data_IF_147560649752
#
_entry.id   IF_147560649752
#
_cell.length_a   1.000
_cell.length_b   1.000
_cell.length_c   1.000
_cell.angle_alpha   90.00
_cell.angle_beta   90.00
_cell.angle_gamma   90.00
#
_symmetry.space_group_name_H-M   'P 1'
#
loop_
_entity.id
_entity.type
_entity.pdbx_description
1 polymer ?
#
# COMPACT_ATOMS: atom_id res chain seq x y z
N UNK A 1 -52.39 -38.56 -0.54
CA UNK A 1 -51.24 -38.86 -1.65
C UNK A 1 -50.84 -37.12 -2.20
N UNK A 2 -49.86 -37.20 -1.30
CA UNK A 2 -49.07 -35.60 -1.83
C UNK A 2 -47.80 -35.49 -3.24
N UNK A 3 -48.01 -34.75 -3.43
CA UNK A 3 -47.41 -34.52 -5.03
C UNK A 3 -45.54 -35.00 -5.02
N UNK A 4 -45.38 -35.64 -5.91
CA UNK A 4 -44.18 -35.97 -6.12
C UNK A 4 -42.64 -34.96 -6.37
N UNK A 5 -43.90 -33.78 -6.74
CA UNK A 5 -42.59 -32.37 -6.60
C UNK A 5 -42.46 -31.58 -5.06
N UNK A 6 -43.27 -32.24 -4.29
CA UNK A 6 -43.09 -31.43 -3.13
C UNK A 6 -41.29 -31.98 -2.37
N UNK A 7 -41.34 -32.71 -2.91
CA UNK A 7 -40.14 -33.82 -1.90
C UNK A 7 -38.75 -32.95 -3.06
N UNK A 8 -38.40 -32.19 -3.39
CA UNK A 8 -37.24 -31.81 -4.11
C UNK A 8 -36.97 -30.20 -3.68
N UNK A 9 -37.51 -29.68 -2.22
CA UNK A 9 -36.89 -28.75 -1.16
C UNK A 9 -35.71 -29.25 -0.49
N UNK A 10 -35.46 -30.03 -0.24
CA UNK A 10 -34.70 -30.26 0.62
C UNK A 10 -33.14 -30.48 0.28
N UNK A 11 -32.29 -30.41 -0.77
CA UNK A 11 -31.37 -30.32 -1.03
C UNK A 11 -30.78 -28.93 -0.88
N UNK A 12 -30.52 -28.45 0.30
CA UNK A 12 -29.26 -28.05 1.15
C UNK A 12 -28.84 -26.84 0.62
N UNK A 13 -29.72 -25.96 -0.15
CA UNK A 13 -29.66 -24.56 -0.64
C UNK A 13 -28.51 -24.09 0.98
N UNK A 14 -27.62 -24.09 0.73
CA UNK A 14 -26.78 -22.98 2.00
C UNK A 14 -26.78 -21.99 1.57
N UNK A 15 -27.71 -21.27 2.86
CA UNK A 15 -28.26 -19.76 2.91
C UNK A 15 -26.75 -18.71 2.28
N UNK A 16 -27.15 -17.79 1.67
CA UNK A 16 -26.06 -16.97 0.78
C UNK A 16 -25.12 -16.63 1.42
N UNK A 17 -25.50 -16.61 2.89
CA UNK A 17 -24.72 -16.00 4.01
C UNK A 17 -23.25 -17.59 4.27
N UNK A 18 -23.70 -18.73 4.27
CA UNK A 18 -22.75 -19.68 4.48
C UNK A 18 -22.04 -19.73 3.13
N UNK A 19 -22.35 -20.13 2.06
CA UNK A 19 -21.83 -19.64 1.17
C UNK A 19 -20.71 -18.76 0.82
N UNK A 20 -21.29 -17.52 1.52
CA UNK A 20 -19.90 -16.01 1.38
C UNK A 20 -19.07 -16.41 2.34
N UNK A 21 -19.59 -17.49 3.52
CA UNK A 21 -18.77 -17.33 4.73
C UNK A 21 -17.89 -18.56 4.36
N UNK A 22 -17.82 -19.62 3.61
CA UNK A 22 -16.94 -20.14 3.34
C UNK A 22 -16.17 -19.76 1.71
N UNK A 23 -16.53 -19.40 0.76
CA UNK A 23 -15.52 -18.29 -0.06
C UNK A 23 -14.71 -17.86 0.32
N UNK A 24 -15.42 -16.82 1.48
CA UNK A 24 -14.04 -15.91 2.37
C UNK A 24 -12.75 -16.92 2.75
N UNK A 25 -13.62 -18.07 3.59
CA UNK A 25 -12.22 -19.18 4.80
C UNK A 25 -11.72 -19.85 2.85
N UNK A 26 -11.76 -20.08 1.86
CA UNK A 26 -11.12 -20.31 0.97
C UNK A 26 -10.23 -19.29 -0.22
N UNK A 27 -10.47 -17.78 -0.08
CA UNK A 27 -9.65 -16.87 -0.57
C UNK A 27 -8.61 -16.64 0.06
N UNK A 28 -8.82 -16.29 1.69
CA UNK A 28 -7.87 -15.84 2.51
C UNK A 28 -6.73 -17.41 2.71
N UNK A 29 -7.00 -18.69 2.52
CA UNK A 29 -6.40 -19.41 2.14
C UNK A 29 -5.46 -19.24 0.95
N UNK A 30 -5.78 -18.76 0.00
CA UNK A 30 -5.24 -19.18 -1.06
C UNK A 30 -4.32 -17.77 -1.30
N UNK A 31 -4.92 -16.76 -0.70
CA UNK A 31 -4.05 -15.41 -0.89
C UNK A 31 -2.93 -15.86 0.25
N UNK A 32 -2.85 -15.95 1.61
CA UNK A 32 -2.09 -16.81 2.40
C UNK A 32 -0.80 -17.53 1.92
N UNK A 33 -1.25 -18.51 0.99
CA UNK A 33 -0.13 -19.40 0.33
C UNK A 33 0.66 -18.73 -0.88
N UNK A 34 -0.28 -17.59 -1.53
CA UNK A 34 0.90 -16.82 -2.42
C UNK A 34 1.05 -16.13 -1.64
N UNK A 35 0.81 -15.16 -1.06
CA UNK A 35 1.66 -14.44 0.20
C UNK A 35 3.20 -14.85 0.60
N UNK A 36 3.09 -16.09 0.41
CA UNK A 36 4.01 -16.86 1.08
C UNK A 36 5.48 -16.55 0.31
N UNK A 37 5.20 -16.22 -0.60
CA UNK A 37 5.74 -16.12 -2.47
C UNK A 37 6.81 -14.78 -2.88
N UNK A 38 6.15 -13.75 -1.67
CA UNK A 38 6.62 -12.32 -1.72
C UNK A 38 8.11 -12.15 -1.60
N UNK A 39 8.77 -13.10 -0.63
CA UNK A 39 10.20 -13.05 -0.29
C UNK A 39 10.93 -13.03 -1.44
N UNK A 40 10.62 -13.77 -2.92
CA UNK A 40 11.09 -14.22 -3.89
C UNK A 40 11.44 -12.56 -5.00
N UNK A 41 10.23 -12.17 -4.51
CA UNK A 41 10.43 -10.58 -5.18
C UNK A 41 11.24 -9.89 -4.69
N UNK A 42 11.80 -10.00 -3.69
CA UNK A 42 12.38 -8.77 -2.96
C UNK A 42 14.08 -8.70 -3.04
N UNK A 43 14.21 -10.02 -4.30
CA UNK A 43 15.56 -9.89 -4.77
C UNK A 43 15.74 -9.27 -6.21
N UNK A 44 14.74 -8.62 -6.67
CA UNK A 44 14.84 -8.06 -7.85
C UNK A 44 13.70 -6.97 -7.81
N UNK A 45 14.29 -6.09 -7.39
CA UNK A 45 13.71 -4.45 -7.40
C UNK A 45 14.08 -3.65 -8.60
N UNK A 46 13.31 -3.40 -9.14
CA UNK A 46 13.73 -2.09 -10.29
C UNK A 46 13.59 -0.68 -9.21
N UNK A 47 13.85 0.11 -10.12
CA UNK A 47 13.98 1.86 -9.79
C UNK A 47 13.78 2.41 -10.65
N UNK A 48 12.73 3.23 -11.72
CA UNK A 48 12.42 3.97 -12.67
C UNK A 48 13.62 4.74 -12.43
N UNK A 49 14.37 5.27 -13.75
CA UNK A 49 15.61 6.39 -13.88
C UNK A 49 14.70 8.18 -13.89
N UNK A 50 13.52 7.28 -14.95
CA UNK A 50 12.93 8.89 -16.00
C UNK A 50 12.55 9.59 -14.78
N UNK A 51 13.23 10.93 -15.02
CA UNK A 51 12.73 12.10 -14.52
C UNK A 51 13.76 12.44 -12.93
N UNK A 52 15.29 12.21 -13.49
CA UNK A 52 15.88 12.94 -12.31
C UNK A 52 15.84 14.34 -12.80
N UNK A 53 15.68 15.29 -12.34
CA UNK A 53 15.56 17.14 -12.36
C UNK A 53 16.07 17.44 -11.20
N UNK A 54 17.12 18.23 -11.70
CA UNK A 54 18.33 18.32 -10.53
C UNK A 54 17.93 19.80 -10.42
N UNK A 55 16.39 19.95 -9.44
CA UNK A 55 16.06 20.65 -8.72
C UNK A 55 14.85 20.24 -7.34
N UNK A 56 14.91 18.93 -7.60
CA UNK A 56 14.32 17.82 -6.59
C UNK A 56 14.88 17.35 -5.61
N UNK A 57 14.00 16.71 -4.10
CA UNK A 57 14.94 16.18 -3.30
C UNK A 57 15.34 14.74 -3.65
N UNK A 58 16.52 14.35 -3.63
CA UNK A 58 16.59 12.49 -3.43
C UNK A 58 16.37 12.11 -1.65
N UNK A 59 15.42 11.22 -2.25
CA UNK A 59 15.09 10.06 -1.19
C UNK A 59 15.36 8.86 -1.47
N UNK A 60 16.28 8.60 -0.40
CA UNK A 60 16.79 7.06 0.28
C UNK A 60 15.63 6.47 1.04
N UNK A 61 15.62 5.34 0.45
CA UNK A 61 15.00 4.29 1.12
C UNK A 61 15.76 3.08 2.12
N UNK A 62 15.87 2.58 3.28
CA UNK A 62 16.87 1.52 3.60
C UNK A 62 16.54 0.20 3.05
N UNK A 63 17.52 -0.86 2.35
CA UNK A 63 16.39 -1.87 1.43
C UNK A 63 16.13 -2.45 2.23
N UNK A 64 16.27 -2.97 3.82
CA UNK A 64 15.66 -4.04 4.80
C UNK A 64 14.10 -3.33 4.95
N UNK A 65 13.86 -1.97 5.30
CA UNK A 65 12.45 -1.81 5.28
C UNK A 65 11.64 -1.89 4.47
N UNK A 66 12.47 -1.33 2.94
CA UNK A 66 11.68 -2.15 1.67
C UNK A 66 10.95 -3.62 1.53
N UNK A 67 12.06 -4.32 1.92
CA UNK A 67 12.26 -5.70 1.69
C UNK A 67 11.12 -6.77 3.43
N UNK A 68 10.94 -6.05 4.15
CA UNK A 68 10.09 -6.17 5.29
C UNK A 68 8.61 -5.78 4.96
N UNK A 69 8.20 -4.67 3.78
CA UNK A 69 7.52 -3.94 3.62
C UNK A 69 6.67 -5.34 2.67
N UNK A 70 7.51 -5.60 1.36
CA UNK A 70 7.07 -6.64 0.73
C UNK A 70 6.32 -7.57 1.65
N UNK A 71 7.46 -8.30 1.99
CA UNK A 71 7.55 -9.47 2.44
C UNK A 71 5.76 -9.80 3.45
N UNK A 72 5.18 -8.31 4.39
CA UNK A 72 3.99 -8.44 4.96
C UNK A 72 2.93 -8.27 4.73
N UNK A 73 2.92 -7.76 3.10
CA UNK A 73 1.77 -7.25 2.36
C UNK A 73 1.32 -8.30 1.40
N UNK A 74 0.25 -8.19 0.71
CA UNK A 74 -0.66 -9.15 0.22
C UNK A 74 -1.26 -8.33 -1.37
N UNK A 75 -1.46 -9.88 -2.13
CA UNK A 75 -1.42 -9.56 -3.68
C UNK A 75 -3.07 -9.17 -3.47
N UNK A 76 -4.13 -9.09 -2.51
CA UNK A 76 -5.15 -9.00 -3.41
C UNK A 76 -5.55 -7.18 -2.49
N UNK A 77 -4.78 -6.86 -1.59
CA UNK A 77 -5.29 -6.25 -0.26
C UNK A 77 -4.30 -4.95 -0.62
N UNK A 78 -4.06 -3.48 -0.61
CA UNK A 78 -2.71 -2.67 -0.30
C UNK A 78 -2.30 -2.48 1.19
N UNK A 79 -1.35 -2.23 1.63
CA UNK A 79 -1.18 -1.81 2.14
C UNK A 79 -0.18 -0.45 2.20
N UNK A 80 -0.57 0.28 3.64
CA UNK A 80 0.08 1.82 2.77
C UNK A 80 1.22 1.83 4.57
N UNK A 81 1.98 3.22 4.48
CA UNK A 81 2.38 3.31 5.78
C UNK A 81 3.39 5.15 5.52
N UNK A 82 3.19 5.87 6.46
CA UNK A 82 3.44 7.03 6.75
C UNK A 82 5.21 7.26 6.61
N UNK A 83 5.31 7.71 5.65
CA UNK A 83 6.83 8.09 5.48
C UNK A 83 7.95 9.16 6.44
N UNK A 84 8.87 9.16 7.56
CA UNK A 84 9.05 9.89 8.27
C UNK A 84 10.49 10.39 7.37
N UNK A 85 11.02 11.50 7.32
CA UNK A 85 12.74 11.02 7.17
C UNK A 85 13.36 12.38 7.65
N UNK A 86 14.97 12.65 7.65
CA UNK A 86 15.53 13.67 7.75
C UNK A 86 16.36 13.65 6.48
N UNK A 87 17.03 15.33 6.86
CA UNK A 87 18.32 15.11 5.49
C UNK A 87 19.01 15.22 6.67
N UNK A 88 20.23 14.63 5.79
CA UNK A 88 21.40 14.66 6.44
C UNK A 88 22.11 15.83 6.87
N UNK A 89 23.13 16.26 7.62
CA UNK A 89 23.49 17.47 7.44
C UNK A 89 24.28 18.20 6.61
N UNK A 90 25.00 17.33 6.05
CA UNK A 90 26.15 17.64 5.04
C UNK A 90 25.37 17.60 3.38
N UNK A 91 24.30 17.17 3.13
CA UNK A 91 23.37 17.16 1.92
C UNK A 91 21.52 17.42 2.33
N UNK A 92 21.41 18.53 2.07
CA UNK A 92 19.48 19.07 2.32
C UNK A 92 18.99 18.83 1.11
N UNK A 93 19.71 18.35 0.49
CA UNK A 93 19.01 18.02 -0.78
C UNK A 93 18.34 16.36 -0.67
N UNK A 94 19.26 15.81 0.24
CA UNK A 94 18.89 13.80 0.25
C UNK A 94 18.05 13.76 1.54
N UNK A 95 17.18 12.87 1.23
CA UNK A 95 16.15 12.67 2.30
C UNK A 95 16.31 11.04 2.68
N UNK A 96 16.53 10.61 4.07
CA UNK A 96 16.44 9.29 4.37
C UNK A 96 15.60 8.95 5.01
N UNK A 97 14.52 7.86 3.89
CA UNK A 97 13.48 7.49 4.57
C UNK A 97 13.15 6.59 6.00
N UNK A 98 12.28 7.18 6.17
CA UNK A 98 11.81 5.83 7.02
C UNK A 98 10.25 5.60 7.37
N UNK A 99 9.79 4.15 7.98
CA UNK A 99 8.29 3.77 7.87
C UNK A 99 8.02 3.22 8.99
N UNK A 100 6.64 3.95 9.18
CA UNK A 100 5.93 3.93 10.27
C UNK A 100 4.34 3.16 9.43
N UNK A 101 3.78 2.21 10.19
CA UNK A 101 3.13 0.93 9.79
C UNK A 101 2.17 1.17 10.69
N UNK A 102 0.98 1.93 10.42
CA UNK A 102 -0.27 1.95 11.85
C UNK A 102 -1.46 1.29 11.78
N UNK A 103 -2.28 0.97 12.34
CA UNK A 103 -3.15 0.35 12.35
C UNK A 103 -3.99 0.24 11.02
N UNK A 104 -4.50 -0.22 10.42
CA UNK A 104 -5.02 0.10 9.05
C UNK A 104 -5.70 -1.32 8.78
N UNK A 105 -6.84 -0.86 7.54
CA UNK A 105 -7.02 -2.09 6.87
C UNK A 105 -7.58 -1.61 5.07
N UNK A 106 -6.83 -2.75 4.60
CA UNK A 106 -6.88 -2.81 2.90
C UNK A 106 -8.09 -3.05 2.19
N UNK A 107 -8.31 -2.51 0.92
CA UNK A 107 -9.01 -2.88 -0.08
C UNK A 107 -8.45 -3.48 -1.14
N UNK A 108 -8.62 -4.26 -2.25
CA UNK A 108 -7.60 -3.84 -3.76
C UNK A 108 -7.78 -2.19 -4.33
N UNK A 109 -8.46 -1.47 -3.70
CA UNK A 109 -8.90 -0.59 -4.41
C UNK A 109 -8.37 0.56 -3.80
N UNK A 110 -8.38 0.75 -1.94
CA UNK A 110 -7.80 1.87 -1.24
C UNK A 110 -7.96 1.47 0.02
N UNK A 111 -7.29 1.66 0.73
CA UNK A 111 -6.61 1.88 2.68
C UNK A 111 -6.99 2.91 2.81
N UNK A 112 -7.47 2.10 4.42
CA UNK A 112 -8.24 3.05 6.00
C UNK A 112 -6.95 2.90 6.22
N UNK A 113 -6.60 4.54 6.29
CA UNK A 113 -5.57 4.41 7.42
C UNK A 113 -6.26 5.48 9.00
N UNK A 114 -6.21 5.92 9.85
CA UNK A 114 -6.11 6.42 10.77
C UNK A 114 -6.29 7.97 10.66
N UNK A 115 -7.12 9.02 10.86
CA UNK A 115 -7.16 10.11 10.35
C UNK A 115 -5.47 11.18 11.31
N UNK A 116 -5.29 10.46 12.14
CA UNK A 116 -4.41 11.03 12.89
C UNK A 116 -3.03 10.47 12.64
N UNK A 117 -1.99 11.16 12.88
CA UNK A 117 -0.12 10.63 12.58
C UNK A 117 0.09 9.98 13.75
N UNK A 118 0.72 8.85 13.18
CA UNK A 118 1.74 8.07 14.65
C UNK A 118 2.62 9.12 15.15
N UNK A 119 2.39 9.47 16.61
CA UNK A 119 3.02 10.04 17.59
C UNK A 119 3.86 9.10 18.29
N UNK A 120 5.53 9.43 17.80
CA UNK A 120 6.65 8.36 18.92
C UNK A 120 7.64 9.25 19.05
N UNK A 121 8.46 8.98 20.16
CA UNK A 121 9.48 9.31 20.59
C UNK A 121 10.30 9.03 19.52
N UNK A 122 10.86 8.32 18.85
CA UNK A 122 11.43 7.77 17.48
C UNK A 122 11.24 8.26 16.37
N UNK A 123 10.27 9.27 16.51
CA UNK A 123 9.62 9.65 15.18
C UNK A 123 9.76 11.45 15.57
N UNK A 124 9.80 11.92 16.89
CA UNK A 124 10.13 13.26 16.80
C UNK A 124 10.67 14.27 16.45
N UNK A 125 12.02 13.62 16.37
CA UNK A 125 12.89 14.64 15.18
C UNK A 125 13.45 14.55 13.31
N UNK A 126 12.05 13.65 13.42
CA UNK A 126 12.06 13.24 11.67
C UNK A 126 10.80 14.33 11.26
N UNK A 127 10.64 14.50 9.81
CA UNK A 127 9.85 15.38 9.52
C UNK A 127 8.66 14.05 8.68
N UNK A 128 7.78 14.63 8.34
CA UNK A 128 6.73 13.77 7.42
C UNK A 128 6.69 13.63 6.02
N UNK A 129 7.47 12.91 5.16
CA UNK A 129 7.87 13.06 3.67
C UNK A 129 6.76 12.64 2.79
N UNK A 130 5.65 12.73 3.72
CA UNK A 130 3.90 12.49 3.10
C UNK A 130 3.11 11.21 3.50
N UNK A 131 2.35 10.77 2.81
CA UNK A 131 1.65 9.69 3.41
C UNK A 131 1.78 8.54 2.15
N UNK A 132 2.72 7.72 2.12
CA UNK A 132 2.71 6.66 0.84
C UNK A 132 2.12 5.81 0.50
N UNK A 133 0.71 6.43 0.01
CA UNK A 133 -0.22 5.35 0.11
C UNK A 133 0.04 4.34 -1.05
N UNK A 134 1.58 3.07 -0.54
CA UNK A 134 1.80 2.04 -1.09
C UNK A 134 1.10 1.31 -1.46
N UNK A 135 0.95 1.32 -3.32
CA UNK A 135 0.32 0.39 -3.62
C UNK A 135 1.26 -0.66 -3.93
N UNK A 136 1.33 -1.65 -3.11
CA UNK A 136 1.94 -3.02 -3.36
C UNK A 136 1.93 -3.93 -4.54
N UNK A 137 0.39 -3.50 -5.67
CA UNK A 137 0.25 -3.59 -7.06
C UNK A 137 0.01 -2.71 -7.68
N UNK A 138 0.41 -1.74 -7.81
CA UNK A 138 0.43 -0.01 -8.93
C UNK A 138 2.01 0.29 -8.45
N UNK A 139 3.28 -0.49 -8.65
CA UNK A 139 4.31 0.57 -8.64
C UNK A 139 3.55 1.16 -10.00
N UNK A 140 4.73 2.61 -10.21
CA UNK A 140 4.78 3.61 -10.93
C UNK A 140 3.22 4.47 -11.36
N UNK A 141 2.25 4.20 -11.63
CA UNK A 141 1.04 5.20 -11.97
C UNK A 141 0.43 6.20 -10.92
N UNK A 142 0.65 5.53 -10.06
CA UNK A 142 -0.28 6.56 -8.78
C UNK A 142 0.47 7.59 -7.87
N UNK A 143 2.05 7.95 -8.06
CA UNK A 143 2.74 8.18 -6.75
C UNK A 143 2.76 9.75 -8.00
N UNK A 144 3.02 9.53 -9.57
CA UNK A 144 2.71 11.06 -10.47
C UNK A 144 1.07 11.40 -10.21
N UNK A 145 0.44 10.87 -9.96
CA UNK A 145 -1.23 11.30 -9.54
C UNK A 145 -1.23 11.93 -8.16
N UNK A 146 -0.82 11.38 -7.11
CA UNK A 146 -0.37 11.95 -5.62
C UNK A 146 0.16 13.09 -5.49
N UNK A 147 1.23 13.29 -6.31
CA UNK A 147 2.26 14.54 -6.24
C UNK A 147 1.66 15.63 -7.03
N UNK A 148 0.67 15.05 -8.41
CA UNK A 148 -0.03 16.00 -9.35
C UNK A 148 -1.22 17.04 -8.34
N UNK A 149 -1.16 16.29 -7.45
CA UNK A 149 -2.86 17.03 -6.84
C UNK A 149 -2.27 17.32 -5.39
N UNK A 150 -1.47 17.78 -5.02
CA UNK A 150 -0.69 18.88 -4.08
C UNK A 150 -0.10 19.92 -4.47
N UNK A 151 -0.08 20.01 -5.44
CA UNK A 151 0.57 21.91 -6.00
C UNK A 151 -0.83 22.56 -7.14
N UNK A 152 -1.93 23.07 -6.45
CA UNK A 152 -2.81 23.75 -7.31
C UNK A 152 -2.58 25.00 -6.11
N UNK A 153 -1.48 25.68 -6.22
CA UNK A 153 -1.50 27.16 -5.81
C UNK A 153 -0.09 27.41 -6.22
N UNK A 154 -0.51 28.97 -7.18
CA UNK A 154 0.76 29.75 -7.39
C UNK A 154 1.22 29.40 -8.66
N UNK A 155 0.24 30.23 -9.71
CA UNK A 155 1.28 31.15 -10.98
C UNK A 155 1.63 31.17 -11.97
N UNK A 156 1.05 31.16 -13.33
CA UNK A 156 1.47 30.89 -14.64
C UNK A 156 2.62 32.16 -14.72
N UNK A 157 3.49 31.83 -16.34
CA UNK A 157 3.56 32.60 -16.75
C UNK A 157 5.28 32.23 -16.79
N UNK A 158 6.57 32.24 -17.38
CA UNK A 158 6.20 32.89 -19.21
C UNK A 158 7.84 31.89 -19.64
N UNK A 159 7.61 31.81 -20.66
CA UNK A 159 8.60 31.31 -21.49
C UNK A 159 10.09 32.29 -21.25
N UNK A 160 10.94 31.03 -21.38
CA UNK A 160 12.07 30.55 -22.67
C UNK A 160 13.05 29.03 -21.47
#
# INVERSE_FOLDING_TARGET
MLDPLEVKANYCDKEGYEQAAFASKTDLRVRAISAMNLYLRVNHIYVNSDDIKGTGYTYITPKNILKNLICIADLRTQVAGFLYGLSPQDNPQVKEMRLSIPPQHGSHQMVNLPANLPEHEFLADLEPLGASRMKLLRIWHDMLKFWRRTRRGMVKSASF
#
